data_IF_523217269490
#
_entry.id   IF_523217269490
#
_cell.length_a   1.000
_cell.length_b   1.000
_cell.length_c   1.000
_cell.angle_alpha   90.00
_cell.angle_beta   90.00
_cell.angle_gamma   90.00
#
_symmetry.space_group_name_H-M   'P 1'
#
loop_
_entity.id
_entity.type
_entity.pdbx_description
1 polymer ?
#
# COMPACT_ATOMS: atom_id res chain seq x y z
N UNK A 1 13.89 19.97 1.09
CA UNK A 1 14.15 19.09 1.67
C UNK A 1 12.95 17.84 1.51
N UNK A 2 13.08 16.94 -0.08
CA UNK A 2 12.31 16.21 -0.21
C UNK A 2 13.04 14.96 -0.84
N UNK A 3 13.46 14.33 0.11
CA UNK A 3 14.47 12.67 -0.24
C UNK A 3 14.05 12.25 0.79
N UNK A 4 13.34 10.69 0.14
CA UNK A 4 12.40 9.56 0.48
C UNK A 4 11.12 9.43 0.51
N UNK A 5 10.71 9.69 -0.86
CA UNK A 5 8.82 9.00 -1.15
C UNK A 5 9.82 7.83 -2.37
N UNK A 6 10.85 7.46 -2.40
CA UNK A 6 11.06 6.82 -2.96
C UNK A 6 10.33 5.15 -3.30
N UNK A 7 10.16 5.26 -4.81
CA UNK A 7 9.90 3.59 -4.87
C UNK A 7 8.14 3.44 -4.68
N UNK A 8 7.46 4.23 -3.87
CA UNK A 8 6.14 3.69 -3.46
C UNK A 8 5.29 2.92 -4.43
N UNK A 9 5.14 3.74 -5.08
CA UNK A 9 3.60 3.20 -6.34
C UNK A 9 4.25 2.06 -7.03
N UNK A 10 5.39 1.37 -7.26
CA UNK A 10 6.05 0.42 -7.90
C UNK A 10 6.27 -0.97 -6.75
N UNK A 11 5.70 -0.56 -5.85
CA UNK A 11 6.00 -1.84 -4.49
C UNK A 11 4.46 -2.61 -4.86
N UNK A 12 4.92 -4.30 -4.78
CA UNK A 12 4.36 -4.95 -4.85
C UNK A 12 3.27 -5.34 -3.37
N UNK A 13 2.15 -5.31 -3.44
CA UNK A 13 1.11 -5.69 -2.56
C UNK A 13 1.50 -6.73 -1.60
N UNK A 14 1.70 -7.69 -1.99
CA UNK A 14 2.29 -8.71 -1.61
C UNK A 14 3.57 -8.71 -0.69
N UNK A 15 4.26 -7.88 -1.25
CA UNK A 15 5.90 -7.49 -0.17
C UNK A 15 5.59 -7.04 0.78
N UNK A 16 4.59 -5.87 1.02
CA UNK A 16 3.79 -4.75 1.71
C UNK A 16 3.30 -5.74 2.85
N UNK A 17 1.79 -6.36 2.42
CA UNK A 17 1.56 -7.32 3.32
C UNK A 17 2.48 -8.14 4.64
N UNK A 18 3.50 -8.64 4.01
CA UNK A 18 4.70 -9.56 4.27
C UNK A 18 5.40 -8.54 5.53
N UNK A 19 5.51 -7.06 5.16
CA UNK A 19 6.31 -6.20 5.71
C UNK A 19 5.61 -5.99 7.15
N UNK A 20 4.51 -5.91 7.57
CA UNK A 20 4.06 -5.33 8.90
C UNK A 20 2.33 -5.82 8.75
N UNK A 21 1.97 -6.39 9.89
CA UNK A 21 0.72 -6.86 9.99
C UNK A 21 -0.39 -5.77 9.82
N UNK A 22 -0.01 -4.07 10.25
CA UNK A 22 -0.91 -2.73 10.19
C UNK A 22 -1.34 -3.05 8.80
N UNK A 23 -0.66 -3.37 7.76
CA UNK A 23 -0.46 -3.04 6.53
C UNK A 23 -2.13 -4.15 6.00
N UNK A 24 -2.44 -5.20 6.51
CA UNK A 24 -3.92 -5.96 6.66
C UNK A 24 -4.54 -5.22 6.95
N UNK A 25 -4.39 -4.61 7.77
CA UNK A 25 -5.73 -3.77 8.33
C UNK A 25 -6.18 -2.68 7.65
N UNK A 26 -5.00 -2.35 7.07
CA UNK A 26 -4.90 -0.65 6.09
C UNK A 26 -5.91 -0.91 4.79
N UNK A 27 -5.23 -2.29 4.24
CA UNK A 27 -6.12 -2.64 2.79
C UNK A 27 -7.46 -2.88 3.21
N UNK A 28 -8.17 -3.08 4.45
CA UNK A 28 -9.23 -3.82 4.18
C UNK A 28 -10.02 -2.70 4.71
N UNK A 29 -9.61 -1.50 5.77
CA UNK A 29 -10.20 0.08 6.08
C UNK A 29 -10.43 0.29 4.30
N UNK A 30 -9.11 0.39 3.01
CA UNK A 30 -9.34 0.62 1.66
C UNK A 30 -10.50 -0.20 1.17
N UNK A 31 -10.90 -0.98 1.58
CA UNK A 31 -11.84 -1.50 0.68
C UNK A 31 -11.24 -2.57 -0.62
N UNK A 32 -10.02 -3.03 -0.37
CA UNK A 32 -9.58 -3.53 -1.38
C UNK A 32 -9.84 -5.37 -0.81
N UNK A 33 -9.38 -6.23 -2.23
CA UNK A 33 -9.49 -7.72 -2.25
C UNK A 33 -8.08 -7.75 -2.17
N UNK A 34 -7.41 -7.03 -1.73
CA UNK A 34 -5.61 -7.01 -1.59
C UNK A 34 -5.44 -7.97 -1.16
N UNK A 35 -6.16 -8.36 0.56
CA UNK A 35 -5.96 -8.86 1.13
C UNK A 35 -6.60 -10.66 1.22
N UNK A 36 -5.44 -11.50 0.78
CA UNK A 36 -5.88 -12.92 0.48
C UNK A 36 -5.83 -13.24 -0.94
N UNK A 37 -5.17 -12.04 -1.86
CA UNK A 37 -5.90 -11.98 -3.25
C UNK A 37 -4.43 -12.79 -4.13
N UNK A 38 -4.86 -13.58 -4.66
CA UNK A 38 -3.41 -14.78 -5.10
C UNK A 38 -2.81 -13.97 -6.14
N UNK A 39 -3.58 -12.90 -6.60
CA UNK A 39 -2.75 -11.67 -8.00
C UNK A 39 -1.93 -10.93 -6.95
N UNK A 40 -1.97 -10.31 -5.60
CA UNK A 40 -1.10 -9.32 -5.25
C UNK A 40 0.24 -9.11 -5.23
N UNK A 41 0.90 -10.41 -5.58
CA UNK A 41 2.52 -10.36 -6.05
C UNK A 41 2.61 -9.96 -7.35
N UNK A 42 1.61 -9.69 -7.91
CA UNK A 42 1.83 -8.77 -9.74
C UNK A 42 1.47 -8.06 -9.25
N UNK A 43 0.50 -7.20 -8.25
CA UNK A 43 -0.43 -5.88 -8.37
C UNK A 43 1.05 -4.89 -7.63
N UNK A 44 0.97 -3.74 -7.83
CA UNK A 44 1.78 -2.29 -7.89
C UNK A 44 0.99 -1.48 -6.64
N UNK A 45 1.32 -0.93 -6.03
CA UNK A 45 0.27 0.35 -5.31
C UNK A 45 -0.69 0.84 -6.16
N UNK A 46 0.01 1.00 -7.52
CA UNK A 46 -0.55 2.02 -8.52
C UNK A 46 -1.60 1.63 -8.85
N UNK A 47 -1.14 0.45 -9.31
CA UNK A 47 -2.51 -0.93 -9.86
C UNK A 47 -3.58 -0.91 -8.86
N UNK A 48 -3.38 -0.70 -7.54
CA UNK A 48 -4.51 -0.50 -6.58
C UNK A 48 -5.54 0.46 -6.53
N UNK A 49 -4.47 1.58 -6.86
CA UNK A 49 -4.87 2.73 -6.45
C UNK A 49 -5.76 3.11 -7.83
N UNK A 50 -5.19 2.70 -8.89
CA UNK A 50 -6.28 3.18 -10.27
C UNK A 50 -7.43 1.21 -10.42
N UNK A 51 -7.47 0.58 -10.15
CA UNK A 51 -8.33 -0.47 -9.84
C UNK A 51 -9.69 -0.22 -9.13
N UNK A 52 -9.12 0.55 -7.98
CA UNK A 52 -10.21 0.97 -6.47
C UNK A 52 -10.76 2.35 -6.99
N UNK A 53 -10.21 2.78 -7.79
CA UNK A 53 -10.67 4.35 -7.94
C UNK A 53 -10.19 5.06 -6.76
N UNK A 54 -8.91 5.10 -6.10
CA UNK A 54 -8.72 5.49 -4.96
C UNK A 54 -7.81 6.79 -5.29
N UNK A 55 -8.00 8.11 -4.18
CA UNK A 55 -7.34 9.29 -4.21
C UNK A 55 -5.26 8.52 -3.81
N UNK A 56 -4.84 9.00 -4.36
CA UNK A 56 -3.67 8.60 -4.74
C UNK A 56 -2.85 9.19 -3.85
N UNK A 57 -2.84 10.12 -3.29
CA UNK A 57 -2.54 11.29 -2.84
C UNK A 57 -2.75 10.96 -1.15
N UNK A 58 -3.83 10.48 -0.61
CA UNK A 58 -4.31 10.71 0.60
C UNK A 58 -4.17 8.88 1.03
N UNK A 59 -3.84 8.18 0.07
CA UNK A 59 -3.94 6.89 0.16
C UNK A 59 -2.00 6.57 0.77
N UNK A 60 -1.04 7.36 -0.01
CA UNK A 60 0.02 7.25 0.64
C UNK A 60 0.25 7.91 1.17
N UNK A 61 -0.13 8.85 1.55
CA UNK A 61 0.03 9.59 3.21
C UNK A 61 -0.36 9.22 3.88
N UNK A 62 -1.72 8.06 4.16
CA UNK A 62 -2.11 7.16 5.10
C UNK A 62 -0.96 5.81 5.46
N UNK A 63 -1.07 5.76 3.95
CA UNK A 63 0.04 4.65 4.19
C UNK A 63 1.55 5.08 4.87
N UNK A 64 2.40 6.05 4.30
CA UNK A 64 3.37 6.47 5.17
C UNK A 64 3.27 6.47 6.36
N UNK A 65 2.29 7.02 6.89
CA UNK A 65 2.14 6.84 8.56
C UNK A 65 2.73 5.63 8.92
N UNK A 66 2.14 4.49 8.52
CA UNK A 66 2.23 2.74 9.16
C UNK A 66 3.79 2.63 8.94
N UNK A 67 4.59 2.93 7.52
CA UNK A 67 5.32 2.41 7.15
C UNK A 67 6.72 3.36 7.96
N UNK A 68 6.53 4.59 8.22
CA UNK A 68 7.51 5.33 9.25
C UNK A 68 7.45 5.04 10.38
N UNK A 69 6.34 4.35 11.24
CA UNK A 69 6.18 4.37 12.57
C UNK A 69 7.10 3.22 12.91
N UNK A 70 8.04 2.60 12.30
CA UNK A 70 9.39 1.84 12.27
C UNK A 70 10.55 2.62 13.55
N UNK A 71 9.79 2.42 14.74
CA UNK A 71 10.39 2.56 16.11
C UNK A 71 11.20 1.34 16.10
#
# INVERSE_FOLDING_TARGET
MTNDVLAVPETNVADLLKSNPLIVSFFIHQQTACVGCYMAKFCTLEDVIQTYFLNKQSFLEELSKIIVQKI
#
